data_IF_505221727974
#
_entry.id   IF_505221727974
#
_cell.length_a   1.000
_cell.length_b   1.000
_cell.length_c   1.000
_cell.angle_alpha   90.00
_cell.angle_beta   90.00
_cell.angle_gamma   90.00
#
_symmetry.space_group_name_H-M   'P 1'
#
loop_
_entity.id
_entity.type
_entity.pdbx_description
1 polymer ?
#
# COMPACT_ATOMS: atom_id res chain seq x y z
N UNK A 1 -18.41 -0.22 3.63
CA UNK A 1 -18.09 0.94 3.33
C UNK A 1 -16.26 0.91 4.38
N UNK A 2 -15.26 0.12 3.69
CA UNK A 2 -14.32 0.05 5.21
C UNK A 2 -13.58 2.09 4.57
N UNK A 3 -12.52 1.83 5.85
CA UNK A 3 -12.41 3.35 6.09
C UNK A 3 -10.85 3.67 4.79
N UNK A 4 -10.59 2.62 4.75
CA UNK A 4 -9.74 2.45 3.37
C UNK A 4 -9.78 3.11 1.88
N UNK A 5 -11.28 2.46 1.77
CA UNK A 5 -11.91 3.04 0.93
C UNK A 5 -12.35 4.10 0.59
N UNK A 6 -12.89 4.79 2.10
CA UNK A 6 -13.33 6.04 2.54
C UNK A 6 -12.03 7.06 2.13
N UNK A 7 -10.87 6.90 2.67
CA UNK A 7 -9.96 7.63 2.79
C UNK A 7 -9.25 8.06 0.42
N UNK A 8 -9.29 6.93 0.03
CA UNK A 8 -9.08 6.19 -1.38
C UNK A 8 -10.25 7.57 -2.35
N UNK A 9 -11.69 7.55 -1.38
CA UNK A 9 -12.74 8.26 -1.72
C UNK A 9 -12.42 9.93 -1.55
N UNK A 10 -11.44 10.18 -0.59
CA UNK A 10 -11.12 11.11 -0.06
C UNK A 10 -12.68 12.22 1.10
N UNK A 11 -13.33 10.74 0.81
CA UNK A 11 -14.37 11.05 2.19
C UNK A 11 -13.70 11.18 3.66
N UNK A 12 -11.97 10.74 3.87
CA UNK A 12 -11.22 9.93 5.18
C UNK A 12 -10.00 10.67 5.18
N UNK A 13 -9.67 11.14 5.87
CA UNK A 13 -8.72 11.55 5.86
C UNK A 13 -7.51 10.34 6.97
N UNK A 14 -6.43 10.91 6.79
CA UNK A 14 -4.98 9.96 6.87
C UNK A 14 -5.39 9.89 8.19
N UNK A 15 -5.57 10.56 9.32
CA UNK A 15 -5.62 10.57 10.84
C UNK A 15 -6.94 9.46 11.01
N UNK A 16 -8.08 9.91 10.72
CA UNK A 16 -8.94 8.68 10.63
C UNK A 16 -8.58 7.42 10.25
N UNK A 17 -7.80 7.11 9.34
CA UNK A 17 -6.98 5.89 8.60
C UNK A 17 -6.41 5.27 10.03
N UNK A 18 -5.45 6.16 10.16
CA UNK A 18 -4.63 5.76 10.88
C UNK A 18 -5.18 4.80 12.46
N UNK A 19 -6.15 5.57 12.88
CA UNK A 19 -6.91 4.91 13.99
C UNK A 19 -7.68 3.63 13.85
N UNK A 20 -8.33 3.61 11.86
CA UNK A 20 -8.24 2.03 11.91
C UNK A 20 -7.28 1.22 12.02
N UNK A 21 -6.41 1.34 11.43
CA UNK A 21 -4.91 0.85 11.14
C UNK A 21 -5.28 0.30 13.13
N UNK A 22 -4.57 0.91 13.68
CA UNK A 22 -4.37 0.90 14.88
C UNK A 22 -5.39 0.47 16.03
N UNK A 23 -6.55 0.65 15.83
CA UNK A 23 -7.65 -0.12 16.67
C UNK A 23 -7.54 -1.90 15.76
N UNK A 24 -7.47 -1.96 14.85
CA UNK A 24 -7.34 -3.49 13.77
C UNK A 24 -6.11 -4.00 14.89
N UNK A 25 -4.89 -3.79 15.32
CA UNK A 25 -3.76 -4.14 16.01
C UNK A 25 -4.30 -4.93 17.52
N UNK A 26 -5.22 -4.75 18.34
CA UNK A 26 -6.11 -5.43 19.17
C UNK A 26 -6.39 -6.60 19.27
N UNK A 27 -7.05 -6.74 17.98
CA UNK A 27 -7.80 -7.76 17.68
C UNK A 27 -7.23 -8.63 16.87
N UNK A 28 -6.50 -9.99 17.72
CA UNK A 28 -6.04 -11.18 16.99
C UNK A 28 -5.72 -11.18 14.91
N UNK A 29 -4.83 -11.88 14.76
CA UNK A 29 -4.26 -11.72 13.42
C UNK A 29 -5.40 -12.47 12.27
N UNK A 30 -6.68 -12.89 12.53
CA UNK A 30 -7.41 -12.95 11.78
C UNK A 30 -9.08 -11.84 11.35
N UNK A 31 -8.89 -11.06 13.05
CA UNK A 31 -10.29 -10.42 12.88
C UNK A 31 -9.90 -9.06 12.26
N UNK A 32 -8.34 -8.93 12.00
CA UNK A 32 -7.89 -7.41 10.94
C UNK A 32 -8.74 -7.14 9.85
N UNK A 33 -8.78 -8.85 8.85
CA UNK A 33 -9.15 -9.58 7.41
C UNK A 33 -10.67 -9.16 7.58
N UNK A 34 -11.48 -9.41 8.32
CA UNK A 34 -13.12 -9.28 8.57
C UNK A 34 -13.49 -7.70 8.75
N UNK A 35 -12.86 -6.48 9.42
CA UNK A 35 -13.21 -5.64 9.59
C UNK A 35 -13.30 -4.47 8.40
N UNK A 36 -12.50 -4.52 7.37
CA UNK A 36 -11.75 -4.05 6.29
C UNK A 36 -13.13 -4.46 5.14
N UNK A 37 -13.55 -5.80 5.61
CA UNK A 37 -14.17 -5.97 4.25
C UNK A 37 -15.99 -6.46 4.56
N UNK A 38 -16.42 -5.70 5.74
CA UNK A 38 -17.78 -5.38 5.63
C UNK A 38 -18.51 -4.48 5.24
N UNK A 39 -19.24 -4.60 3.78
CA UNK A 39 -20.48 -3.81 3.36
C UNK A 39 -19.54 -3.16 1.28
N UNK A 40 -18.58 -4.30 0.99
CA UNK A 40 -18.27 -3.99 -0.32
C UNK A 40 -19.58 -4.03 -1.47
N UNK A 41 -20.50 -3.24 -1.82
CA UNK A 41 -21.84 -4.06 -2.57
C UNK A 41 -20.98 -3.60 -4.21
N UNK A 42 -19.97 -3.21 -4.30
CA UNK A 42 -19.54 -3.17 -5.49
C UNK A 42 -18.22 -3.42 -5.55
N UNK A 43 -16.82 -3.76 -6.19
CA UNK A 43 -15.71 -3.90 -6.90
C UNK A 43 -15.26 -2.62 -6.49
N UNK A 44 -13.98 -2.15 -6.01
CA UNK A 44 -13.45 -0.47 -6.19
C UNK A 44 -12.62 -1.05 -6.89
N UNK A 45 -12.32 0.18 -7.79
CA UNK A 45 -10.96 -0.01 -8.58
C UNK A 45 -9.66 0.39 -7.87
N UNK A 46 -8.59 0.18 -7.26
CA UNK A 46 -7.21 0.44 -7.23
C UNK A 46 -6.70 1.01 -8.46
N UNK A 47 -6.41 2.45 -8.20
CA UNK A 47 -5.49 2.98 -9.20
C UNK A 47 -3.96 3.28 -8.57
N UNK A 48 -3.13 3.83 -9.78
CA UNK A 48 -1.91 4.83 -9.34
C UNK A 48 -2.58 5.83 -8.38
N UNK A 49 -2.93 6.20 -8.42
CA UNK A 49 -3.62 7.48 -8.12
C UNK A 49 -3.87 7.17 -6.57
N UNK A 50 -4.64 6.36 -6.43
CA UNK A 50 -4.85 5.62 -4.99
C UNK A 50 -3.31 5.31 -4.04
N UNK A 51 -2.48 4.57 -5.03
CA UNK A 51 -1.35 4.23 -4.08
C UNK A 51 0.04 5.91 -3.91
N UNK A 52 -0.45 6.22 -4.66
CA UNK A 52 0.39 8.09 -4.56
C UNK A 52 -0.29 9.09 -3.29
N UNK A 53 -1.74 8.72 -3.10
CA UNK A 53 -2.18 8.81 -1.65
C UNK A 53 -1.62 8.46 -0.34
N UNK A 54 -1.48 7.50 -0.53
CA UNK A 54 -0.38 6.25 0.51
C UNK A 54 0.63 6.69 0.65
N UNK A 55 1.79 7.25 -0.25
CA UNK A 55 3.10 7.58 -0.16
C UNK A 55 2.73 9.49 0.43
N UNK A 56 2.11 10.18 -0.16
CA UNK A 56 1.89 11.09 0.25
C UNK A 56 1.67 11.17 1.73
N UNK A 57 0.95 10.30 2.17
CA UNK A 57 0.12 9.93 3.95
C UNK A 57 1.75 9.71 4.58
N UNK A 58 2.45 8.76 4.25
CA UNK A 58 3.39 8.70 4.41
C UNK A 58 4.49 9.81 4.51
N UNK A 59 4.49 10.67 3.26
CA UNK A 59 5.54 11.99 3.65
C UNK A 59 5.18 12.79 4.64
N UNK A 60 4.39 13.42 4.46
CA UNK A 60 3.72 13.84 5.79
C UNK A 60 3.41 13.22 7.11
N UNK A 61 4.03 12.16 7.51
CA UNK A 61 4.41 11.73 9.08
C UNK A 61 2.99 10.84 9.42
N UNK A 62 2.03 10.78 8.64
CA UNK A 62 0.66 10.63 9.20
C UNK A 62 0.81 8.82 9.19
N UNK A 63 1.39 8.48 8.19
CA UNK A 63 0.90 6.93 7.86
C UNK A 63 2.64 6.24 8.24
N UNK A 64 3.52 5.30 8.88
CA UNK A 64 4.11 4.41 8.98
C UNK A 64 4.82 3.47 8.15
N UNK A 65 5.72 2.77 8.06
CA UNK A 65 6.33 1.78 6.92
C UNK A 65 5.24 0.55 7.47
N UNK A 66 5.27 0.55 8.50
CA UNK A 66 4.44 -0.82 8.96
C UNK A 66 3.12 -0.55 8.58
N UNK A 67 2.38 0.31 8.88
CA UNK A 67 1.05 0.50 8.21
C UNK A 67 0.81 0.86 6.56
N UNK A 68 1.94 0.95 5.79
CA UNK A 68 1.98 0.86 4.62
C UNK A 68 1.82 -0.66 4.40
N UNK A 69 2.59 -1.69 5.37
CA UNK A 69 2.30 -2.48 4.91
C UNK A 69 1.46 -3.69 5.10
N UNK A 70 0.82 -2.71 6.30
CA UNK A 70 -0.74 -3.97 6.56
C UNK A 70 -1.54 -3.07 5.42
N UNK A 71 -1.84 -2.11 4.84
CA UNK A 71 -2.48 -2.11 3.47
C UNK A 71 -2.03 -2.68 2.58
N UNK A 72 -0.77 -2.93 2.35
CA UNK A 72 -0.63 -4.07 1.20
C UNK A 72 -1.26 -5.18 1.34
N UNK A 73 -1.04 -5.52 2.45
CA UNK A 73 -1.33 -6.77 2.86
C UNK A 73 -3.06 -7.06 2.80
N UNK A 74 -3.66 -6.28 3.24
CA UNK A 74 -5.28 -6.40 3.03
C UNK A 74 -5.93 -5.72 1.84
N UNK A 75 -5.06 -4.78 1.10
CA UNK A 75 -5.56 -4.99 -0.59
C UNK A 75 -4.97 -6.51 -1.25
N UNK A 76 -4.33 -7.07 -0.68
CA UNK A 76 -4.02 -8.64 -1.61
C UNK A 76 -4.98 -9.62 -1.39
N UNK A 77 -5.39 -9.31 0.26
CA UNK A 77 -6.59 -10.12 0.67
C UNK A 77 -7.75 -9.85 0.77
N UNK A 78 -8.36 -8.70 -0.08
CA UNK A 78 -10.03 -8.17 -0.36
C UNK A 78 -10.27 -8.58 -1.75
N UNK A 79 -10.95 -9.38 -1.80
CA UNK A 79 -11.52 -9.90 -3.35
C UNK A 79 -12.58 -8.54 -4.27
N UNK A 80 -12.64 -7.63 -2.54
CA UNK A 80 -13.71 -6.37 -3.26
C UNK A 80 -12.58 -4.89 -4.28
N UNK A 81 -11.28 -5.57 -3.92
CA UNK A 81 -10.31 -4.14 -4.27
C UNK A 81 -9.78 -5.07 -5.76
N UNK A 82 -9.69 -4.07 -6.63
CA UNK A 82 -9.42 -4.64 -8.09
C UNK A 82 -8.70 -4.01 -8.93
N UNK A 83 -7.62 -4.42 -9.43
CA UNK A 83 -6.78 -3.53 -10.19
C UNK A 83 -6.53 -4.22 -12.11
N UNK A 84 -6.86 -3.52 -12.90
CA UNK A 84 -6.72 -4.41 -14.19
C UNK A 84 -5.14 -4.52 -14.39
N UNK A 85 -4.67 -5.62 -14.34
CA UNK A 85 -3.55 -5.84 -14.77
C UNK A 85 -3.01 -6.10 -16.27
N UNK A 86 -3.90 -6.22 -17.06
CA UNK A 86 -3.58 -5.75 -18.69
C UNK A 86 -3.66 -4.14 -19.37
N UNK A 87 -3.75 -3.25 -18.15
CA UNK A 87 -3.13 -2.31 -18.17
C UNK A 87 -1.85 -1.44 -17.36
N UNK A 88 -1.35 -0.98 -18.37
CA UNK A 88 -0.10 -0.35 -17.81
C UNK A 88 -0.34 0.19 -16.62
N UNK A 89 -1.54 0.92 -15.72
CA UNK A 89 -1.60 1.08 -14.43
C UNK A 89 -1.87 0.32 -13.22
N UNK A 90 -2.93 -0.79 -14.05
CA UNK A 90 -2.71 -1.68 -12.76
C UNK A 90 -1.93 -2.75 -12.74
N UNK A 91 -0.38 -2.67 -13.43
CA UNK A 91 0.80 -3.37 -13.74
C UNK A 91 1.23 -2.60 -12.59
N UNK A 92 0.89 -1.27 -12.60
CA UNK A 92 2.25 -0.59 -11.83
C UNK A 92 1.95 -0.48 -10.29
N UNK A 93 -0.14 -0.91 -9.82
CA UNK A 93 -0.38 -1.34 -8.91
C UNK A 93 0.17 -2.22 -8.28
N UNK A 94 0.18 -3.40 -9.50
CA UNK A 94 0.06 -4.61 -8.70
C UNK A 94 1.52 -4.80 -8.51
N UNK A 95 2.61 -4.30 -9.42
CA UNK A 95 3.81 -4.47 -8.25
C UNK A 95 4.11 -3.49 -7.33
N UNK A 96 3.80 -2.37 -7.36
CA UNK A 96 3.65 -1.59 -5.76
C UNK A 96 3.28 -2.43 -4.69
N UNK A 97 2.13 -2.94 -4.49
CA UNK A 97 1.73 -3.54 -3.47
C UNK A 97 2.51 -4.59 -3.29
N UNK A 98 2.88 -5.21 -4.49
CA UNK A 98 3.77 -6.68 -3.89
C UNK A 98 5.39 -6.29 -3.62
N UNK A 99 5.46 -5.06 -3.46
CA UNK A 99 6.73 -4.64 -3.28
C UNK A 99 6.09 -4.27 -1.41
N UNK A 100 5.45 -3.32 -0.75
CA UNK A 100 4.85 -3.06 0.27
C UNK A 100 4.36 -4.10 0.79
N UNK A 101 3.90 -5.17 0.25
CA UNK A 101 3.17 -6.67 1.27
C UNK A 101 4.80 -6.98 1.97
N UNK A 102 6.09 -7.08 0.92
CA UNK A 102 6.98 -8.07 1.71
C UNK A 102 8.17 -7.10 2.10
N UNK A 103 8.37 -5.84 2.26
CA UNK A 103 9.34 -4.89 1.98
C UNK A 103 11.45 -5.62 2.68
N UNK A 104 11.26 -6.68 3.60
CA UNK A 104 12.01 -6.89 4.02
C UNK A 104 12.35 -8.46 3.12
N UNK A 105 11.69 -8.80 1.50
CA UNK A 105 12.63 -9.37 0.65
C UNK A 105 12.37 -8.51 -0.74
N UNK A 106 11.84 -7.33 -0.66
CA UNK A 106 11.78 -6.37 -2.01
C UNK A 106 12.55 -5.17 -1.82
N UNK A 107 11.74 -3.82 -1.37
CA UNK A 107 12.46 -2.53 -1.12
C UNK A 107 12.06 -2.03 0.52
N UNK A 108 13.05 -1.69 1.58
CA UNK A 108 12.20 -1.26 2.55
C UNK A 108 11.40 -0.26 2.42
N UNK A 109 9.99 0.33 3.03
CA UNK A 109 9.89 1.42 3.24
C UNK A 109 10.33 2.44 3.64
N UNK A 110 11.00 3.37 3.45
CA UNK A 110 11.74 4.26 3.83
C UNK A 110 11.50 5.73 2.80
N UNK A 111 11.77 6.55 3.40
CA UNK A 111 11.64 8.12 2.09
C UNK A 111 12.63 8.00 1.39
N UNK A 112 13.40 7.89 0.96
CA UNK A 112 13.77 7.16 0.01
C UNK A 112 13.27 6.54 -1.16
N UNK A 113 13.06 5.26 -0.34
CA UNK A 113 12.07 4.34 -1.13
C UNK A 113 10.98 4.76 -1.60
N UNK A 114 10.05 5.60 -0.78
CA UNK A 114 9.15 6.08 -1.04
C UNK A 114 8.87 7.10 -2.50
N UNK A 115 9.72 8.11 -2.28
CA UNK A 115 10.24 8.86 -3.32
C UNK A 115 9.67 8.28 -5.00
N UNK A 116 10.82 7.03 -4.81
CA UNK A 116 10.94 5.92 -6.09
C UNK A 116 9.58 4.96 -6.24
N UNK A 117 9.11 4.67 -5.36
CA UNK A 117 7.39 4.41 -5.63
C UNK A 117 6.23 5.19 -6.62
N UNK A 118 6.67 6.77 -5.58
CA UNK A 118 5.72 7.61 -6.31
C UNK A 118 6.38 8.04 -7.57
N UNK A 119 7.63 7.86 -7.57
CA UNK A 119 8.20 8.51 -8.93
C UNK A 119 7.53 7.06 -10.19
N UNK A 120 7.59 6.10 -9.86
CA UNK A 120 7.47 4.89 -10.52
C UNK A 120 5.70 4.72 -11.07
N UNK A 121 4.77 5.23 -9.67
CA UNK A 121 3.03 5.02 -9.77
C UNK A 121 2.96 6.33 -11.06
N UNK A 122 3.74 7.49 -11.02
CA UNK A 122 3.15 8.59 -12.18
C UNK A 122 4.07 8.15 -12.99
N UNK A 123 4.99 8.04 -13.65
CA UNK A 123 5.56 7.28 -14.69
C UNK A 123 5.45 6.15 -15.61
N UNK A 124 5.61 5.20 -14.37
CA UNK A 124 6.29 3.69 -15.15
C UNK A 124 7.76 3.56 -15.25
N UNK A 125 8.70 4.58 -14.67
CA UNK A 125 10.32 4.76 -14.33
C UNK A 125 10.60 4.16 -13.34
N UNK A 126 11.37 3.12 -13.70
CA UNK A 126 12.04 2.15 -12.30
C UNK A 126 13.43 3.12 -11.89
N UNK A 127 13.60 3.55 -10.91
CA UNK A 127 14.64 4.12 -10.30
C UNK A 127 14.69 3.51 -9.00
N UNK A 128 14.91 2.08 -8.67
CA UNK A 128 15.35 1.35 -7.56
C UNK A 128 16.64 1.16 -8.26
N UNK A 129 17.71 0.59 -7.29
CA UNK A 129 18.60 0.18 -7.81
C UNK A 129 19.10 -0.79 -6.23
N UNK A 130 20.64 -1.58 -6.62
CA UNK A 130 21.02 -2.77 -5.50
C UNK A 130 20.82 -2.14 -4.53
N UNK A 131 21.34 -0.82 -3.99
CA UNK A 131 21.43 -0.41 -2.87
C UNK A 131 19.66 -0.43 -2.10
N UNK A 132 18.74 0.02 -2.71
CA UNK A 132 17.15 -0.07 -2.12
C UNK A 132 16.98 -1.50 -1.70
N UNK A 133 17.63 -2.44 -1.88
CA UNK A 133 17.15 -3.35 -1.52
C UNK A 133 17.40 -3.80 -0.68
N UNK A 134 16.50 -4.98 -0.22
CA UNK A 134 16.49 -5.37 1.43
C UNK A 134 17.66 -5.74 1.89
N UNK A 135 18.87 -5.50 2.95
CA UNK A 135 20.18 -5.81 3.19
C UNK A 135 20.40 -7.35 3.14
N UNK A 136 19.56 -8.29 3.03
CA UNK A 136 19.75 -9.94 2.61
C UNK A 136 19.91 -10.15 1.41
N UNK A 137 19.75 -9.45 0.34
CA UNK A 137 19.93 -9.23 -1.09
C UNK A 137 21.27 -8.45 -1.43
N UNK A 138 21.09 -7.22 -0.32
CA UNK A 138 22.51 -6.42 -0.90
C UNK A 138 23.77 -7.46 -0.79
N UNK A 139 24.04 -8.18 -0.29
CA UNK A 139 25.38 -9.17 0.29
C UNK A 139 25.69 -10.30 -0.43
N UNK A 140 25.03 -10.14 -2.01
CA UNK A 140 25.72 -10.90 -2.84
C UNK A 140 26.17 -10.27 -3.82
N UNK A 141 27.52 -9.87 -3.48
CA UNK A 141 28.54 -9.26 -4.73
C UNK A 141 29.80 -9.60 -4.72
#
# INVERSE_FOLDING_TARGET
>A
MSVLRSFFDGMCDAPNLVKDLEGGVERTSHDVVSHYIDDLDTNFPVTTEHLMMICDAFTTGDLTAQMIQQIAFAMMADDYLEWNNETSDGQRVAEVIGWWDSPEINYPITESTITKFRHYLCTGENQFTREDLAPNLSRKG
#
